data_IF_997180962812
#
_entry.id   IF_997180962812
#
_cell.length_a   1.000
_cell.length_b   1.000
_cell.length_c   1.000
_cell.angle_alpha   90.00
_cell.angle_beta   90.00
_cell.angle_gamma   90.00
#
_symmetry.space_group_name_H-M   'P 1'
#
loop_
_entity.id
_entity.type
_entity.pdbx_description
1 polymer ?
#
# COMPACT_ATOMS: atom_id res chain seq x y z
N UNK A 1 -3.64 -10.52 -46.91
CA UNK A 1 -3.70 -11.41 -45.70
C UNK A 1 -3.95 -9.68 -44.27
N UNK A 2 -5.36 -10.35 -44.07
CA UNK A 2 -5.33 -9.13 -43.16
C UNK A 2 -4.32 -8.61 -41.93
N UNK A 3 -3.99 -8.10 -41.11
CA UNK A 3 -3.59 -8.31 -40.23
C UNK A 3 -3.82 -8.54 -38.89
N UNK A 4 -4.00 -9.80 -38.47
CA UNK A 4 -4.79 -9.81 -37.10
C UNK A 4 -3.72 -9.29 -36.03
N UNK A 5 -4.53 -7.96 -35.32
CA UNK A 5 -3.53 -7.61 -34.36
C UNK A 5 -4.29 -7.94 -33.48
N UNK A 6 -3.60 -8.66 -32.27
CA UNK A 6 -4.24 -9.52 -31.16
C UNK A 6 -4.41 -8.84 -29.89
N UNK A 7 -4.13 -7.43 -29.95
CA UNK A 7 -4.18 -6.51 -28.37
C UNK A 7 -4.56 -5.07 -29.06
N UNK A 8 -4.01 -3.82 -29.85
CA UNK A 8 -3.96 -2.97 -30.12
C UNK A 8 -3.62 -2.68 -31.40
N UNK A 9 -4.23 -2.15 -31.97
CA UNK A 9 -4.08 -1.08 -33.10
C UNK A 9 -3.99 0.48 -32.97
N UNK A 10 -2.96 1.39 -32.79
CA UNK A 10 -2.64 2.81 -32.40
C UNK A 10 -3.26 3.47 -33.36
N UNK A 11 -3.82 4.55 -33.32
CA UNK A 11 -4.56 5.47 -34.56
C UNK A 11 -2.95 6.43 -34.88
N UNK A 12 -3.16 7.54 -35.93
CA UNK A 12 -2.04 8.28 -35.73
C UNK A 12 -2.32 9.56 -34.59
N UNK A 13 -3.74 9.72 -34.82
CA UNK A 13 -3.71 10.65 -33.51
C UNK A 13 -3.41 9.93 -31.67
N UNK A 14 -3.32 8.77 -31.89
CA UNK A 14 -3.36 8.43 -30.60
C UNK A 14 -2.32 9.43 -29.20
N UNK A 15 -1.21 9.81 -29.55
CA UNK A 15 -0.35 10.29 -28.82
C UNK A 15 -1.04 11.32 -28.62
N UNK A 16 -1.78 12.57 -29.16
CA UNK A 16 -2.41 13.43 -28.92
C UNK A 16 -3.69 13.72 -27.68
N UNK A 17 -4.23 11.84 -28.40
CA UNK A 17 -5.37 11.87 -26.88
C UNK A 17 -4.67 11.39 -25.89
N UNK A 18 -3.70 10.38 -25.59
CA UNK A 18 -2.63 10.46 -24.02
C UNK A 18 -2.25 11.86 -23.83
N UNK A 19 -2.12 12.56 -24.71
CA UNK A 19 -1.27 14.02 -23.91
C UNK A 19 -2.47 14.96 -23.49
N UNK A 20 -3.50 14.78 -24.22
CA UNK A 20 -4.53 15.61 -23.66
C UNK A 20 -5.33 14.80 -22.23
N UNK A 21 -5.03 13.15 -22.24
CA UNK A 21 -6.03 12.62 -21.74
C UNK A 21 -4.85 13.00 -20.27
N UNK A 22 -3.79 12.39 -19.76
CA UNK A 22 -2.70 12.87 -18.97
C UNK A 22 -2.26 14.32 -18.58
N UNK A 23 -3.14 15.16 -19.22
CA UNK A 23 -2.82 16.62 -18.78
C UNK A 23 -4.47 16.67 -18.09
N UNK A 24 -5.08 16.68 -18.40
CA UNK A 24 -6.84 16.45 -17.94
C UNK A 24 -6.46 15.35 -16.43
N UNK A 25 -6.08 14.19 -16.25
CA UNK A 25 -5.90 13.58 -15.01
C UNK A 25 -5.07 14.00 -14.72
N UNK A 26 -3.75 14.72 -14.66
CA UNK A 26 -3.04 15.49 -13.64
C UNK A 26 -3.44 16.95 -13.09
N UNK A 27 -4.01 17.77 -13.89
CA UNK A 27 -4.64 19.12 -13.69
C UNK A 27 -6.46 18.25 -12.61
N UNK A 28 -6.73 17.66 -12.93
CA UNK A 28 -8.31 17.19 -11.99
C UNK A 28 -7.77 16.44 -10.64
N UNK A 29 -6.93 16.06 -10.92
CA UNK A 29 -6.09 14.87 -9.92
C UNK A 29 -5.94 16.03 -8.21
N UNK A 30 -5.15 17.47 -9.07
CA UNK A 30 -4.58 18.25 -8.21
C UNK A 30 -5.79 19.56 -7.66
N UNK A 31 -6.90 19.06 -8.61
CA UNK A 31 -7.88 20.61 -7.64
C UNK A 31 -8.28 19.53 -6.78
N UNK A 32 -9.08 17.75 -6.91
CA UNK A 32 -9.45 17.14 -5.92
C UNK A 32 -8.85 16.90 -4.78
N UNK A 33 -7.55 16.82 -4.92
CA UNK A 33 -6.28 16.13 -4.05
C UNK A 33 -5.78 17.38 -3.26
N UNK A 34 -6.12 18.85 -3.58
CA UNK A 34 -5.52 19.81 -3.33
C UNK A 34 -5.11 20.14 -1.97
N UNK A 35 -5.80 19.79 -1.36
CA UNK A 35 -5.87 19.80 0.35
C UNK A 35 -4.70 18.30 0.86
N UNK A 36 -4.68 17.17 0.52
CA UNK A 36 -3.89 16.14 0.94
C UNK A 36 -2.67 16.54 0.39
N UNK A 37 -2.33 17.40 -0.99
CA UNK A 37 -1.11 17.44 -1.79
C UNK A 37 -0.35 18.51 -1.10
N UNK A 38 -1.12 19.43 -0.57
CA UNK A 38 -0.64 20.72 0.05
C UNK A 38 0.82 20.90 0.39
N UNK A 39 1.73 19.89 0.79
CA UNK A 39 2.85 19.93 1.92
C UNK A 39 3.72 19.14 0.86
N UNK A 40 3.60 18.71 -0.25
CA UNK A 40 4.08 17.50 -0.74
C UNK A 40 5.54 18.04 -1.85
N UNK A 41 4.85 19.07 -2.02
CA UNK A 41 5.82 20.48 -3.40
C UNK A 41 7.37 20.58 -1.94
N UNK A 42 6.59 21.26 -1.29
CA UNK A 42 7.65 21.91 0.09
C UNK A 42 8.25 20.78 0.81
N UNK A 43 7.87 19.74 0.68
CA UNK A 43 8.87 18.42 1.38
C UNK A 43 9.90 17.76 0.10
N UNK A 44 9.65 17.94 -0.55
CA UNK A 44 10.30 17.66 -1.84
C UNK A 44 11.58 18.75 -2.06
N UNK A 45 11.46 19.82 -2.22
CA UNK A 45 12.44 20.60 -1.94
C UNK A 45 13.21 20.81 -0.71
N UNK A 46 12.98 20.50 0.57
CA UNK A 46 13.63 20.12 1.98
C UNK A 46 14.65 18.95 1.46
N UNK A 47 14.18 18.04 0.92
CA UNK A 47 14.39 17.10 0.75
C UNK A 47 15.49 16.80 -0.38
N UNK A 48 15.41 17.77 -1.22
CA UNK A 48 16.53 17.78 -2.28
C UNK A 48 17.60 18.38 -1.75
N UNK A 49 17.55 18.85 -0.89
CA UNK A 49 18.43 20.20 0.15
C UNK A 49 19.20 19.12 1.02
N UNK A 50 18.47 18.36 1.44
CA UNK A 50 19.50 17.48 2.73
C UNK A 50 20.21 16.82 2.20
N UNK A 51 21.41 16.94 3.08
CA UNK A 51 22.79 16.53 2.32
C UNK A 51 23.45 15.49 3.53
N UNK A 52 22.03 14.87 4.56
CA UNK A 52 22.64 13.84 5.73
C UNK A 52 22.99 12.68 4.36
N UNK A 53 23.48 11.46 5.68
CA UNK A 53 23.65 10.31 4.91
C UNK A 53 22.24 9.17 5.57
N UNK A 54 21.49 9.22 4.52
CA UNK A 54 20.24 8.78 4.69
C UNK A 54 20.15 7.78 3.54
N UNK A 55 19.13 6.56 3.61
CA UNK A 55 19.27 5.58 2.36
C UNK A 55 17.85 5.94 1.59
N UNK A 56 17.03 6.82 2.36
CA UNK A 56 15.40 6.87 1.17
C UNK A 56 15.62 8.00 0.96
N UNK A 57 16.92 8.54 0.06
CA UNK A 57 16.63 9.91 -0.45
C UNK A 57 15.71 10.04 -1.60
N UNK A 58 15.93 9.10 -2.47
CA UNK A 58 15.27 8.88 -4.12
C UNK A 58 13.50 8.86 -3.42
N UNK A 59 13.16 8.15 -2.60
CA UNK A 59 11.89 8.14 -1.84
C UNK A 59 10.80 9.60 -1.58
N UNK A 60 12.18 10.26 -0.67
CA UNK A 60 11.62 11.39 -0.22
C UNK A 60 11.86 12.15 -1.52
N UNK A 61 12.36 12.05 -2.17
CA UNK A 61 12.23 13.39 -3.58
C UNK A 61 11.58 12.61 -5.03
N UNK A 62 10.45 12.49 -4.41
CA UNK A 62 9.04 11.96 -5.23
C UNK A 62 8.19 12.38 -5.65
N UNK A 63 8.31 13.02 -6.99
CA UNK A 63 7.52 14.01 -7.40
C UNK A 63 5.79 13.90 -7.06
N UNK A 64 5.39 15.34 -6.81
CA UNK A 64 3.41 15.30 -6.48
C UNK A 64 3.25 14.38 -8.06
N UNK A 65 3.59 14.10 -8.85
CA UNK A 65 2.94 13.16 -10.05
C UNK A 65 2.71 11.86 -9.70
N UNK A 66 3.61 11.41 -9.34
CA UNK A 66 3.75 9.81 -8.85
C UNK A 66 3.28 9.98 -7.51
N UNK A 67 2.41 10.88 -6.56
CA UNK A 67 1.62 10.52 -6.01
C UNK A 67 0.51 9.80 -6.37
N UNK A 68 0.07 11.15 -7.18
CA UNK A 68 -1.15 11.11 -8.04
C UNK A 68 -1.24 9.55 -8.96
N UNK A 69 -0.05 9.17 -9.83
CA UNK A 69 0.10 7.95 -10.10
C UNK A 69 -0.27 6.64 -9.23
N UNK A 70 0.50 6.74 -8.23
CA UNK A 70 0.50 5.84 -7.55
C UNK A 70 -0.67 5.61 -7.09
N UNK A 71 -1.54 6.66 -6.64
CA UNK A 71 -3.11 6.46 -6.27
C UNK A 71 -3.88 6.06 -7.08
N UNK A 72 -3.87 6.18 -8.07
CA UNK A 72 -4.72 5.76 -9.26
C UNK A 72 -4.16 4.29 -9.58
N UNK A 73 -3.10 3.70 -9.73
CA UNK A 73 -2.50 2.38 -9.90
C UNK A 73 -2.95 1.53 -8.26
N UNK A 74 -2.90 2.14 -6.97
CA UNK A 74 -3.57 1.58 -5.96
C UNK A 74 -5.07 0.77 -6.48
N UNK A 75 -5.84 1.96 -7.18
CA UNK A 75 -7.37 1.88 -6.97
C UNK A 75 -7.76 0.85 -8.03
N UNK A 76 -6.49 0.97 -8.82
CA UNK A 76 -6.82 0.01 -10.73
C UNK A 76 -6.50 -1.49 -10.03
N UNK A 77 -5.40 -1.60 -8.99
CA UNK A 77 -5.42 -3.41 -8.76
C UNK A 77 -6.08 -3.14 -7.56
N UNK A 78 -6.61 -2.65 -6.70
CA UNK A 78 -7.51 -3.04 -5.78
C UNK A 78 -8.72 -3.74 -6.67
N UNK A 79 -9.45 -2.73 -7.35
CA UNK A 79 -10.51 -3.47 -8.52
C UNK A 79 -10.13 -4.64 -9.29
N UNK A 80 -8.61 -4.88 -9.63
CA UNK A 80 -8.43 -6.33 -10.64
C UNK A 80 -8.30 -7.64 -10.24
N UNK A 81 -7.97 -7.09 -8.59
CA UNK A 81 -7.54 -8.00 -7.31
C UNK A 81 -8.96 -8.92 -7.00
N UNK A 82 -9.76 -7.90 -6.59
CA UNK A 82 -11.28 -7.87 -6.23
C UNK A 82 -11.92 -9.62 -5.96
N UNK A 83 -11.95 -9.57 -7.23
CA UNK A 83 -12.74 -11.11 -7.17
C UNK A 83 -12.09 -12.04 -6.76
N UNK A 84 -10.95 -12.16 -7.28
CA UNK A 84 -10.06 -13.18 -7.28
C UNK A 84 -9.34 -13.42 -5.44
N UNK A 85 -9.27 -12.24 -5.29
CA UNK A 85 -8.97 -11.84 -3.49
C UNK A 85 -10.28 -12.50 -2.54
N UNK A 86 -11.29 -12.14 -3.40
CA UNK A 86 -12.28 -12.70 -2.34
C UNK A 86 -12.78 -14.00 -2.53
N UNK A 87 -12.54 -14.82 -3.48
CA UNK A 87 -12.05 -16.56 -3.70
C UNK A 87 -11.22 -17.10 -3.08
N UNK A 88 -10.45 -16.35 -2.53
CA UNK A 88 -9.58 -16.91 -1.57
C UNK A 88 -9.78 -17.51 -0.30
N UNK A 89 -9.53 -19.06 -0.20
CA UNK A 89 -10.02 -19.52 1.12
C UNK A 89 -9.37 -18.71 2.81
N UNK A 90 -7.59 -18.32 2.52
CA UNK A 90 -7.22 -17.34 3.33
C UNK A 90 -6.52 -16.27 2.95
N UNK A 91 -6.42 -15.40 4.40
CA UNK A 91 -6.26 -13.81 4.05
C UNK A 91 -5.12 -13.81 5.48
N UNK A 92 -3.93 -13.14 4.49
CA UNK A 92 -2.67 -12.83 5.70
C UNK A 92 -2.85 -10.86 5.36
N UNK A 93 -2.47 -10.63 6.42
CA UNK A 93 -2.70 -8.84 7.04
C UNK A 93 -1.23 -8.59 6.98
N UNK A 94 -0.36 -7.89 6.58
CA UNK A 94 0.92 -7.44 6.30
C UNK A 94 0.63 -5.83 6.51
N UNK A 95 1.27 -5.50 7.76
CA UNK A 95 1.43 -4.10 8.00
C UNK A 95 2.46 -3.57 8.54
N UNK A 96 2.59 -2.03 8.24
CA UNK A 96 4.39 -1.41 8.40
C UNK A 96 4.52 -1.20 9.72
N UNK A 97 6.03 -1.30 10.70
CA UNK A 97 6.35 -0.68 11.86
C UNK A 97 5.86 0.52 12.29
N UNK A 98 5.59 1.78 11.59
CA UNK A 98 4.79 2.82 11.85
C UNK A 98 3.59 2.91 12.03
N UNK A 99 3.04 1.72 12.35
CA UNK A 99 1.40 1.94 13.18
C UNK A 99 2.10 1.45 14.47
N UNK A 100 3.34 0.96 14.87
CA UNK A 100 3.33 1.04 16.31
C UNK A 100 4.31 1.47 16.65
N UNK A 101 5.03 2.61 16.15
CA UNK A 101 5.65 3.92 17.07
C UNK A 101 4.92 4.73 18.01
N UNK A 102 4.44 3.77 19.14
CA UNK A 102 3.72 5.00 20.24
C UNK A 102 5.01 5.27 21.27
N UNK A 103 4.35 6.12 22.39
CA UNK A 103 4.91 6.31 24.01
C UNK A 103 4.85 5.01 23.87
N UNK A 104 4.69 3.99 23.95
CA UNK A 104 4.94 2.85 24.75
C UNK A 104 5.63 1.57 23.83
N UNK A 105 6.42 0.83 24.66
CA UNK A 105 7.12 0.27 24.08
C UNK A 105 6.48 -1.07 23.57
N UNK A 106 6.34 -1.42 22.28
CA UNK A 106 5.67 -2.21 21.52
C UNK A 106 6.22 -3.42 21.64
N UNK A 107 5.28 -4.17 22.09
CA UNK A 107 5.91 -5.77 22.35
C UNK A 107 5.46 -6.84 20.81
N UNK A 108 6.16 -7.34 20.25
CA UNK A 108 6.04 -8.44 19.26
C UNK A 108 6.91 -10.08 19.73
N UNK A 109 6.36 -10.73 18.99
CA UNK A 109 6.59 -12.27 18.89
C UNK A 109 7.31 -12.27 17.44
N UNK A 110 8.50 -13.23 17.26
CA UNK A 110 8.75 -13.49 15.99
C UNK A 110 8.24 -14.52 15.32
N UNK A 111 7.17 -14.64 14.16
CA UNK A 111 6.39 -15.73 13.77
C UNK A 111 7.41 -15.85 12.05
N UNK A 112 6.86 -17.24 11.81
CA UNK A 112 7.66 -17.36 10.23
C UNK A 112 6.96 -16.19 9.29
N UNK A 113 6.02 -15.85 9.25
CA UNK A 113 5.66 -14.93 7.85
C UNK A 113 6.22 -13.73 8.79
N UNK A 114 6.16 -13.54 9.54
CA UNK A 114 6.91 -11.61 10.06
C UNK A 114 6.76 -11.76 11.98
N UNK A 115 7.06 -10.51 12.29
CA UNK A 115 6.41 -10.26 13.94
C UNK A 115 4.56 -9.98 13.70
N UNK A 116 4.42 -10.53 14.86
CA UNK A 116 3.32 -10.62 15.84
C UNK A 116 3.16 -9.80 16.84
N UNK A 117 2.29 -8.77 16.58
CA UNK A 117 1.75 -7.80 17.47
C UNK A 117 1.33 -8.93 18.96
N UNK A 118 1.92 -8.04 20.23
CA UNK A 118 1.44 -9.24 21.58
C UNK A 118 0.48 -8.31 22.10
N UNK A 119 -0.09 -7.25 21.61
CA UNK A 119 -1.80 -6.54 21.51
C UNK A 119 -1.33 -5.70 23.16
N UNK A 120 0.28 -5.27 23.50
CA UNK A 120 0.13 -4.51 24.72
C UNK A 120 -0.47 -3.33 24.67
N UNK A 121 -1.02 -2.44 24.08
CA UNK A 121 -1.62 -1.37 24.45
C UNK A 121 -2.80 -1.33 23.32
N UNK A 122 -4.32 -0.78 24.09
CA UNK A 122 -5.66 -0.72 23.18
C UNK A 122 -5.66 0.26 22.43
N UNK A 123 -5.10 1.02 22.57
CA UNK A 123 -4.82 2.78 21.95
C UNK A 123 -4.14 2.95 20.85
N UNK A 124 -3.16 1.57 20.80
CA UNK A 124 -2.66 1.43 19.53
C UNK A 124 -3.36 0.92 18.26
N UNK A 125 -2.55 1.63 17.12
CA UNK A 125 -3.63 1.02 15.95
C UNK A 125 -3.24 -0.42 15.27
N UNK A 126 -2.38 -0.84 15.85
CA UNK A 126 -2.18 -2.29 15.76
C UNK A 126 -2.68 -3.35 16.29
N UNK A 127 -2.90 -2.80 17.79
CA UNK A 127 -3.76 -3.36 18.33
C UNK A 127 -5.43 -4.19 18.14
N UNK A 128 -5.94 -2.51 17.26
CA UNK A 128 -6.72 -2.74 16.45
C UNK A 128 -6.86 -3.53 15.43
N UNK A 129 -6.06 -3.53 14.96
CA UNK A 129 -5.76 -4.26 13.83
C UNK A 129 -5.77 -5.89 14.05
N UNK A 130 -5.10 -6.14 15.31
CA UNK A 130 -5.41 -7.54 15.34
C UNK A 130 -6.45 -8.06 15.80
N UNK A 131 -7.75 -7.33 17.08
CA UNK A 131 -8.86 -7.46 17.88
C UNK A 131 -9.99 -7.49 16.27
N UNK A 132 -9.91 -6.83 14.90
CA UNK A 132 -10.67 -6.52 14.47
C UNK A 132 -10.42 -7.74 12.95
N UNK A 133 -9.11 -8.18 13.01
CA UNK A 133 -8.36 -9.04 12.14
C UNK A 133 -9.24 -10.98 12.66
N UNK A 134 -9.14 -10.77 14.29
CA UNK A 134 -9.23 -12.03 15.31
C UNK A 134 -10.88 -12.31 14.31
N UNK A 135 -11.60 -11.80 14.63
CA UNK A 135 -13.09 -11.78 14.47
C UNK A 135 -13.03 -12.66 12.87
N UNK A 136 -12.03 -12.24 12.10
CA UNK A 136 -12.65 -13.07 10.70
C UNK A 136 -11.14 -14.38 10.73
N UNK A 137 -10.74 -14.35 11.36
CA UNK A 137 -9.89 -15.55 11.34
C UNK A 137 -8.65 -15.18 10.60
N UNK A 138 -8.07 -14.21 9.96
CA UNK A 138 -6.86 -13.81 9.19
C UNK A 138 -5.85 -13.49 9.87
N UNK A 139 -4.31 -14.06 9.67
CA UNK A 139 -3.41 -13.67 10.74
C UNK A 139 -2.57 -12.63 10.50
N UNK A 140 -1.91 -11.92 11.56
CA UNK A 140 -1.78 -10.57 11.22
C UNK A 140 -0.18 -10.75 11.33
N UNK A 141 0.77 -9.77 10.69
CA UNK A 141 2.35 -9.47 10.62
C UNK A 141 3.01 -8.36 10.36
N UNK A 142 3.32 -7.92 11.51
CA UNK A 142 4.35 -6.65 10.60
C UNK A 142 5.33 -6.85 9.92
N UNK A 143 5.46 -6.07 8.83
CA UNK A 143 6.77 -6.44 7.86
C UNK A 143 8.15 -6.78 8.40
N UNK A 144 8.62 -7.56 8.18
CA UNK A 144 9.92 -8.00 8.27
C UNK A 144 11.00 -6.77 7.17
N UNK A 145 11.05 -6.95 6.28
CA UNK A 145 11.39 -6.37 4.81
C UNK A 145 10.63 -5.07 4.55
N UNK A 146 10.61 -4.88 3.48
CA UNK A 146 9.85 -4.11 2.41
C UNK A 146 8.41 -4.87 2.17
N UNK A 147 7.38 -4.43 2.05
CA UNK A 147 6.12 -5.32 1.85
C UNK A 147 6.23 -6.37 0.44
N UNK A 148 6.85 -5.67 -0.62
CA UNK A 148 6.90 -6.79 -1.60
C UNK A 148 8.15 -7.62 -1.61
N UNK A 149 9.47 -7.79 -0.74
CA UNK A 149 10.03 -8.70 -0.79
C UNK A 149 9.89 -9.66 0.45
N UNK A 150 9.00 -9.40 1.29
CA UNK A 150 8.13 -10.04 1.85
C UNK A 150 7.44 -10.84 1.43
N UNK A 151 6.49 -10.34 0.39
CA UNK A 151 5.81 -10.76 -0.41
C UNK A 151 6.53 -12.46 -1.64
N UNK A 152 7.83 -11.66 -1.91
CA UNK A 152 8.70 -12.62 -2.80
C UNK A 152 9.41 -13.52 -2.13
N UNK A 153 9.76 -13.24 -0.69
CA UNK A 153 10.20 -14.12 0.15
C UNK A 153 9.36 -15.28 0.40
N UNK A 154 7.88 -15.09 0.53
CA UNK A 154 7.19 -16.04 1.35
C UNK A 154 6.03 -16.47 0.49
N UNK A 155 5.80 -16.15 -1.17
CA UNK A 155 5.22 -16.44 -2.18
C UNK A 155 5.11 -18.25 -2.36
N UNK A 156 6.49 -18.62 -2.20
CA UNK A 156 6.57 -19.99 -2.45
C UNK A 156 6.07 -21.18 -1.25
N UNK A 157 5.86 -20.50 -0.50
CA UNK A 157 4.89 -21.10 1.44
C UNK A 157 3.59 -20.69 1.20
N UNK A 158 3.21 -19.82 0.83
CA UNK A 158 2.25 -19.64 0.11
C UNK A 158 1.35 -20.21 -0.74
N UNK A 159 -0.30 -21.00 0.29
CA UNK A 159 -0.83 -21.89 -0.92
C UNK A 159 -1.45 -21.17 -1.83
N UNK A 160 -1.30 -21.69 -3.23
CA UNK A 160 -2.36 -20.86 -4.32
C UNK A 160 -3.71 -19.67 -4.14
N UNK A 161 -4.35 -20.35 -2.68
CA UNK A 161 -5.20 -20.13 -2.09
C UNK A 161 -5.51 -19.18 -1.16
N UNK A 162 -4.29 -18.36 -1.17
CA UNK A 162 -3.88 -17.00 0.21
C UNK A 162 -4.03 -16.07 -0.33
N UNK A 163 -4.54 -14.85 0.33
CA UNK A 163 -4.77 -13.75 -0.38
C UNK A 163 -4.06 -12.31 0.62
N UNK A 164 -3.93 -11.67 0.20
CA UNK A 164 -3.14 -10.30 1.14
C UNK A 164 -3.88 -9.42 1.30
N UNK A 165 -3.71 -9.02 2.19
CA UNK A 165 -4.26 -6.95 2.75
C UNK A 165 -2.91 -6.63 3.08
N UNK A 166 -2.23 -5.62 2.34
CA UNK A 166 -1.54 -4.84 2.44
C UNK A 166 -1.93 -3.48 2.86
N UNK A 167 -1.23 -3.08 4.17
CA UNK A 167 -0.95 -1.54 5.12
C UNK A 167 -0.09 -1.35 4.54
N UNK A 168 0.23 0.05 3.84
CA UNK A 168 1.08 0.97 4.04
C UNK A 168 0.82 2.07 3.15
N UNK A 169 1.74 3.34 3.09
CA UNK A 169 2.01 4.99 2.59
C UNK A 169 1.97 4.27 0.91
N UNK A 170 1.17 5.15 0.60
CA UNK A 170 0.90 5.22 -1.02
C UNK A 170 2.11 4.54 -2.20
N UNK A 171 3.13 4.85 -1.61
CA UNK A 171 4.26 4.89 -2.45
C UNK A 171 4.94 3.48 -2.10
N UNK A 172 4.84 2.93 -1.02
CA UNK A 172 5.01 1.50 -0.76
C UNK A 172 4.26 0.20 -1.24
N UNK A 173 2.50 0.62 -1.21
CA UNK A 173 1.06 0.44 -1.47
C UNK A 173 1.12 -0.54 -2.34
N UNK A 174 1.70 0.49 -3.82
CA UNK A 174 1.28 0.31 -4.79
C UNK A 174 2.33 -0.14 -5.24
N UNK A 175 3.48 -0.19 -4.78
CA UNK A 175 4.59 -1.07 -5.34
C UNK A 175 4.59 -2.48 -4.51
N UNK A 176 4.18 -2.63 -3.50
CA UNK A 176 3.27 -3.69 -2.85
C UNK A 176 2.60 -4.42 -3.57
N UNK A 177 1.47 -4.05 -4.35
CA UNK A 177 0.03 -4.42 -4.75
C UNK A 177 0.94 -4.55 -6.25
N UNK A 178 2.14 -4.39 -7.07
CA UNK A 178 2.30 -4.88 -8.30
C UNK A 178 3.14 -6.13 -7.98
N UNK A 179 4.42 -6.35 -6.67
CA UNK A 179 4.69 -7.34 -6.87
C UNK A 179 3.67 -8.61 -6.52
N UNK A 180 2.85 -8.48 -5.51
CA UNK A 180 1.97 -9.16 -5.59
C UNK A 180 1.23 -10.10 -6.78
N UNK A 181 0.61 -8.71 -7.97
CA UNK A 181 0.18 -9.39 -9.43
C UNK A 181 1.69 -9.67 -10.29
N UNK A 182 2.60 -9.74 -9.65
CA UNK A 182 3.49 -9.96 -10.35
C UNK A 182 3.77 -11.73 -10.53
N UNK A 183 3.57 -12.19 -8.54
CA UNK A 183 3.90 -13.24 -8.00
C UNK A 183 2.15 -14.21 -7.83
N UNK A 184 1.68 -13.66 -9.02
CA UNK A 184 0.00 -14.04 -8.77
C UNK A 184 -0.75 -14.23 -7.37
N UNK A 185 -0.92 -13.46 -6.55
CA UNK A 185 -1.08 -13.20 -5.04
C UNK A 185 -2.00 -12.10 -5.15
N UNK A 186 -3.51 -12.53 -5.37
CA UNK A 186 -4.47 -11.38 -5.05
C UNK A 186 -4.29 -10.79 -3.76
N UNK A 187 -3.95 -9.57 -4.25
CA UNK A 187 -3.93 -8.65 -2.63
C UNK A 187 -4.56 -7.22 -2.92
N UNK A 188 -5.11 -6.95 -1.93
CA UNK A 188 -5.60 -5.56 -1.55
C UNK A 188 -5.04 -4.87 -0.76
N UNK A 189 -5.36 -3.58 -0.62
CA UNK A 189 -4.97 -2.18 0.15
C UNK A 189 -5.43 -1.38 0.75
N UNK A 190 -5.18 -1.28 1.88
CA UNK A 190 -5.33 -0.37 2.87
C UNK A 190 -4.42 0.90 3.06
N UNK A 191 -4.28 2.28 2.57
CA UNK A 191 -4.05 3.36 2.52
C UNK A 191 -3.89 4.27 3.90
N UNK A 192 -2.32 4.36 4.71
CA UNK A 192 -2.20 5.06 5.52
C UNK A 192 -2.96 6.64 5.35
N UNK A 193 -3.52 7.30 6.16
CA UNK A 193 -3.77 8.66 6.40
C UNK A 193 -2.50 9.48 6.11
N UNK A 194 -1.35 8.69 6.87
CA UNK A 194 0.00 10.25 6.79
C UNK A 194 1.02 8.91 7.00
N UNK A 195 2.37 9.52 6.79
CA UNK A 195 3.85 8.69 6.73
C UNK A 195 4.21 9.34 7.60
N UNK A 196 4.61 8.23 9.36
CA UNK A 196 5.30 8.51 10.41
C UNK A 196 6.43 7.61 10.63
N UNK A 197 6.79 6.88 9.91
CA UNK A 197 8.39 6.19 9.53
C UNK A 197 9.62 7.39 9.49
N UNK A 198 10.32 6.68 9.99
CA UNK A 198 12.01 7.54 9.78
C UNK A 198 11.91 7.50 7.96
N UNK A 199 11.61 7.27 7.11
CA UNK A 199 11.66 7.67 5.78
C UNK A 199 10.97 8.57 5.35
N UNK A 200 10.27 9.25 6.22
CA UNK A 200 9.82 10.57 6.16
C UNK A 200 10.07 11.68 7.04
N UNK A 201 10.47 11.24 8.14
CA UNK A 201 10.87 12.06 9.58
C UNK A 201 11.71 11.90 10.26
N UNK A 202 12.20 12.70 10.51
CA UNK A 202 13.81 12.64 11.62
C UNK A 202 13.11 11.94 12.98
N UNK A 203 12.28 12.63 13.63
CA UNK A 203 11.67 11.89 15.04
C UNK A 203 10.21 11.25 14.17
N UNK A 204 10.27 9.94 14.16
CA UNK A 204 9.13 9.50 13.55
C UNK A 204 8.33 9.21 14.79
N UNK A 205 6.68 9.08 14.02
CA UNK A 205 5.54 8.56 15.74
C UNK A 205 4.71 7.88 14.69
N UNK A 206 3.34 7.84 15.53
CA UNK A 206 2.91 6.64 15.16
C UNK A 206 2.11 7.17 14.02
N UNK A 207 1.88 6.14 12.85
CA UNK A 207 0.95 6.27 11.89
C UNK A 207 -0.65 6.28 12.14
N UNK A 208 -1.28 6.30 11.25
CA UNK A 208 -2.89 6.05 11.29
C UNK A 208 -3.58 6.10 10.20
N UNK A 209 -4.75 4.99 10.12
CA UNK A 209 -5.55 5.32 9.05
C UNK A 209 -6.88 5.02 9.59
N UNK A 210 -8.02 5.14 8.38
CA UNK A 210 -9.22 5.30 8.99
C UNK A 210 -9.60 3.39 8.94
N UNK A 211 -9.45 2.85 10.19
CA UNK A 211 -9.82 1.20 10.31
C UNK A 211 -11.62 0.49 9.81
N UNK A 212 -12.17 1.30 8.85
CA UNK A 212 -13.17 1.40 8.34
C UNK A 212 -13.10 0.89 6.95
N UNK A 213 -11.66 1.54 6.57
CA UNK A 213 -10.97 0.53 5.00
C UNK A 213 -10.95 -0.78 4.91
N UNK A 214 -10.32 -0.99 6.26
CA UNK A 214 -10.07 -2.76 6.71
C UNK A 214 -10.92 -3.65 6.87
N UNK A 215 -12.12 -2.84 7.46
CA UNK A 215 -13.23 -3.62 7.92
C UNK A 215 -13.77 -3.73 6.83
N UNK A 216 -14.17 -2.61 5.77
CA UNK A 216 -15.22 -3.07 4.45
C UNK A 216 -14.16 -4.09 3.96
N UNK A 217 -12.95 -4.66 3.53
CA UNK A 217 -12.66 -5.29 2.91
C UNK A 217 -13.01 -6.67 3.37
N UNK A 218 -12.74 -6.98 4.83
CA UNK A 218 -12.97 -7.67 5.74
C UNK A 218 -14.41 -8.58 5.25
N UNK A 219 -15.24 -7.44 6.29
CA UNK A 219 -16.95 -7.34 5.44
C UNK A 219 -17.08 -8.34 4.53
N UNK A 220 -16.73 -7.66 3.02
CA UNK A 220 -17.07 -7.74 1.80
C UNK A 220 -16.19 -9.06 1.32
N UNK A 221 -15.63 -10.07 2.00
CA UNK A 221 -14.98 -11.38 1.73
C UNK A 221 -15.82 -12.47 2.59
N UNK A 222 -15.96 -11.95 4.14
CA UNK A 222 -16.64 -12.88 4.95
C UNK A 222 -17.38 -12.49 5.66
N UNK A 223 -18.04 -11.21 5.35
CA UNK A 223 -19.25 -11.11 5.92
C UNK A 223 -20.33 -11.88 5.41
N UNK A 224 -21.24 -12.87 6.40
CA UNK A 224 -22.65 -13.80 6.06
C UNK A 224 -23.72 -12.74 5.28
#
# INVERSE_FOLDING_TARGET
>A
MDKKHPTYRLTEDFQKKLSSLTDDVIKKGYELFEKEFERIDSFVEQAVSDTSERTDHELRRTEKEKYLLELISYKIYDNLNREKFNRCKNTIIILPDCLSIHEYECQKTDEEYGNRCTECHPDCQSYQIMELAEKYGCPVYFSKRKLSEQLEHHARQMDGDTSVIGIACILMLANGMRAADDLGIPARGVLLNFCGCDHWNDEPFASEFQIEMLKSILEEKYGF
#
